data_IF_412543326032
#
_entry.id   IF_412543326032
#
_cell.length_a   1.000
_cell.length_b   1.000
_cell.length_c   1.000
_cell.angle_alpha   90.00
_cell.angle_beta   90.00
_cell.angle_gamma   90.00
#
_symmetry.space_group_name_H-M   'P 1'
#
loop_
_entity.id
_entity.type
_entity.pdbx_description
1 polymer ?
#
# COMPACT_ATOMS: atom_id res chain seq x y z
N UNK A 1 -12.50 30.41 20.32
CA UNK A 1 -11.88 29.20 19.84
C UNK A 1 -10.87 28.78 19.00
N UNK A 2 -10.18 28.55 19.03
CA UNK A 2 -8.47 28.02 18.47
C UNK A 2 -8.66 27.55 17.69
N UNK A 3 -9.12 28.00 16.17
CA UNK A 3 -8.43 27.29 15.00
C UNK A 3 -7.36 26.30 15.32
N UNK A 4 -7.56 25.17 15.19
CA UNK A 4 -6.20 24.45 15.54
C UNK A 4 -5.59 23.95 13.99
N UNK A 5 -4.43 25.37 13.41
CA UNK A 5 -4.23 25.03 12.05
C UNK A 5 -3.47 23.33 11.84
N UNK A 6 -4.13 22.77 10.96
CA UNK A 6 -3.37 21.48 10.78
C UNK A 6 -2.59 21.96 9.80
N UNK A 7 -0.88 20.78 10.56
CA UNK A 7 0.28 21.01 9.65
C UNK A 7 0.33 20.39 8.51
N UNK A 8 -0.33 20.98 7.82
CA UNK A 8 -0.16 20.59 6.02
C UNK A 8 1.14 20.19 5.73
N UNK A 9 2.50 20.64 6.15
CA UNK A 9 3.49 20.50 5.74
C UNK A 9 4.25 19.04 6.32
N UNK A 10 3.44 18.87 6.81
CA UNK A 10 4.39 17.42 7.90
C UNK A 10 2.87 16.22 7.54
N UNK A 11 2.00 16.32 7.35
CA UNK A 11 1.06 15.71 6.95
C UNK A 11 0.80 15.13 5.61
N UNK A 12 0.82 16.42 4.37
CA UNK A 12 0.74 16.09 3.03
C UNK A 12 2.11 15.04 2.52
N UNK A 13 3.53 14.78 3.47
CA UNK A 13 4.00 14.09 2.36
C UNK A 13 4.14 12.83 3.22
N UNK A 14 3.44 12.57 4.32
CA UNK A 14 3.16 11.23 4.67
C UNK A 14 1.58 10.62 3.85
N UNK A 15 1.08 11.27 3.55
CA UNK A 15 -0.36 11.12 2.70
C UNK A 15 0.30 10.75 1.33
N UNK A 16 1.24 11.67 0.84
CA UNK A 16 1.74 11.33 -0.86
C UNK A 16 2.51 9.78 -0.73
N UNK A 17 3.32 9.41 0.33
CA UNK A 17 4.36 8.23 0.49
C UNK A 17 3.15 7.10 0.53
N UNK A 18 2.05 6.99 1.38
CA UNK A 18 0.78 6.13 1.36
C UNK A 18 0.23 6.39 0.13
N UNK A 19 -0.19 6.93 -0.50
CA UNK A 19 -0.79 6.48 -1.87
C UNK A 19 0.39 6.48 -2.84
N UNK A 20 1.64 6.89 -2.97
CA UNK A 20 2.66 5.97 -3.76
C UNK A 20 2.57 4.47 -3.76
N UNK A 21 2.70 4.06 -2.16
CA UNK A 21 2.99 2.64 -1.85
C UNK A 21 1.84 1.90 -2.17
N UNK A 22 0.27 2.17 -2.26
CA UNK A 22 -0.84 1.88 -2.35
C UNK A 22 -0.67 1.74 -3.50
N UNK A 23 -0.88 2.90 -4.61
CA UNK A 23 -0.82 2.61 -5.55
C UNK A 23 0.54 1.71 -6.41
N UNK A 24 1.41 2.33 -5.95
CA UNK A 24 2.58 1.03 -6.80
C UNK A 24 2.34 -0.59 -6.54
N UNK A 25 1.46 -1.15 -5.42
CA UNK A 25 1.32 -2.40 -4.73
C UNK A 25 -0.20 -2.71 -5.62
N UNK A 26 -0.93 -2.06 -5.77
CA UNK A 26 -2.05 -1.89 -6.86
C UNK A 26 -1.23 -2.30 -8.04
N UNK A 27 -0.96 -1.60 -8.80
CA UNK A 27 0.06 -1.92 -10.25
C UNK A 27 0.64 -2.87 -10.30
N UNK A 28 1.80 -3.31 -9.22
CA UNK A 28 2.50 -4.25 -8.98
C UNK A 28 1.72 -6.01 -8.61
N UNK A 29 0.88 -5.60 -8.23
CA UNK A 29 -0.10 -6.79 -7.86
C UNK A 29 -1.19 -7.22 -8.87
N UNK A 30 -1.98 -6.17 -9.75
CA UNK A 30 -2.14 -6.57 -11.53
C UNK A 30 -1.35 -6.84 -12.20
N UNK A 31 -0.03 -6.61 -12.42
CA UNK A 31 0.85 -7.10 -13.24
C UNK A 31 1.26 -8.37 -12.81
N UNK A 32 1.79 -8.48 -11.87
CA UNK A 32 2.15 -10.47 -11.16
C UNK A 32 1.23 -11.18 -11.53
N UNK A 33 1.72 -11.76 -12.39
CA UNK A 33 0.81 -13.45 -12.82
C UNK A 33 1.33 -14.55 -11.21
N UNK A 34 2.23 -14.81 -11.07
CA UNK A 34 2.54 -15.12 -9.46
C UNK A 34 2.96 -14.69 -8.40
N UNK A 35 1.88 -14.66 -7.65
CA UNK A 35 1.79 -13.79 -6.31
C UNK A 35 1.68 -15.40 -5.46
N UNK A 36 2.38 -14.76 -3.82
CA UNK A 36 2.32 -15.88 -2.74
C UNK A 36 0.92 -16.04 -2.35
N UNK A 37 0.21 -16.86 -2.75
CA UNK A 37 -1.73 -17.01 -2.96
C UNK A 37 -1.99 -16.70 -3.96
N UNK A 38 -3.22 -16.88 -3.67
CA UNK A 38 -4.35 -16.38 -4.75
C UNK A 38 -4.25 -14.35 -4.94
N UNK A 39 -4.47 -13.85 -6.48
CA UNK A 39 -4.26 -12.70 -6.50
C UNK A 39 -5.12 -11.85 -5.29
N UNK A 40 -6.70 -12.11 -5.78
CA UNK A 40 -7.85 -11.26 -5.18
C UNK A 40 -7.37 -11.28 -3.46
N UNK A 41 -6.95 -11.97 -2.89
CA UNK A 41 -6.36 -11.64 -1.28
C UNK A 41 -5.27 -10.85 -0.72
N UNK A 42 -4.42 -10.91 -2.34
CA UNK A 42 -4.04 -9.55 -1.72
C UNK A 42 -4.34 -8.13 -1.89
N UNK A 43 -5.28 -8.06 -3.15
CA UNK A 43 -6.03 -6.90 -3.47
C UNK A 43 -6.96 -6.54 -2.19
N UNK A 44 -7.85 -7.76 -1.21
CA UNK A 44 -8.48 -7.62 -0.38
C UNK A 44 -7.11 -6.69 1.17
N UNK A 45 -6.22 -7.59 1.15
CA UNK A 45 -4.98 -6.70 2.18
C UNK A 45 -4.51 -5.77 1.68
N UNK A 46 -4.35 -5.29 0.75
CA UNK A 46 -4.24 -3.81 0.45
C UNK A 46 -5.04 -2.34 0.56
N UNK A 47 -6.13 -3.16 0.26
CA UNK A 47 -7.27 -2.26 -0.10
C UNK A 47 -7.74 -1.98 1.99
N UNK A 48 -7.72 -3.79 2.83
CA UNK A 48 -8.59 -3.67 3.62
C UNK A 48 -7.66 -3.17 5.28
N UNK A 49 -6.24 -3.33 4.93
CA UNK A 49 -5.15 -2.75 6.35
C UNK A 49 -4.43 -1.53 6.05
N UNK A 50 -4.89 -0.69 5.62
CA UNK A 50 -4.45 0.80 6.12
C UNK A 50 -2.78 0.40 5.25
N UNK A 51 -1.76 1.06 6.12
CA UNK A 51 -0.55 1.22 5.38
C UNK A 51 -0.05 -0.26 5.71
N UNK A 52 -0.52 -1.50 6.35
CA UNK A 52 0.22 -2.79 6.49
C UNK A 52 0.16 -3.39 5.34
N UNK A 53 -0.99 -3.61 4.87
CA UNK A 53 -1.45 -3.93 3.64
C UNK A 53 -0.82 -3.98 2.39
N UNK A 54 -0.52 -2.49 1.71
CA UNK A 54 0.42 -2.32 0.64
C UNK A 54 2.13 -3.24 1.22
N UNK A 55 2.62 -2.54 2.16
CA UNK A 55 3.75 -3.05 2.94
C UNK A 55 4.02 -4.47 2.76
N UNK A 56 2.88 -4.93 3.56
CA UNK A 56 2.98 -6.33 3.41
C UNK A 56 3.25 -7.44 2.31
N UNK A 57 2.43 -6.80 0.96
CA UNK A 57 2.58 -7.12 0.01
C UNK A 57 3.98 -6.78 -0.91
N UNK A 58 4.17 -5.93 -0.42
CA UNK A 58 5.83 -5.84 -1.41
C UNK A 58 7.05 -6.82 -0.47
N UNK A 59 6.84 -6.99 0.96
CA UNK A 59 7.59 -7.84 1.52
C UNK A 59 7.31 -9.23 1.28
N UNK A 60 6.38 -9.73 1.45
CA UNK A 60 5.82 -11.04 1.49
C UNK A 60 4.85 -11.53 -0.04
N UNK A 61 3.74 -10.54 -0.59
CA UNK A 61 3.26 -10.56 -1.53
C UNK A 61 4.12 -11.33 -3.00
N UNK A 62 5.14 -11.16 -2.96
CA UNK A 62 5.50 -11.43 -4.34
C UNK A 62 6.46 -12.68 -4.49
N UNK A 63 6.33 -13.85 -4.98
CA UNK A 63 7.04 -15.13 -5.02
C UNK A 63 8.02 -14.53 -6.01
N UNK A 64 9.03 -15.13 -5.12
CA UNK A 64 10.94 -14.70 -5.41
C UNK A 64 10.91 -16.75 -6.46
N UNK A 65 10.77 -16.86 -7.70
CA UNK A 65 11.49 -17.69 -8.17
C UNK A 65 13.07 -17.48 -7.51
N UNK A 66 13.52 -18.57 -6.42
CA UNK A 66 14.80 -18.58 -6.27
C UNK A 66 14.83 -20.02 -7.45
#
# INVERSE_FOLDING_TARGET
MAASEIPWALIAPLIALYLILVISALVNCSKQEELNGPKWLWLLIIAGISFIGPISYFVIGKRRHM
#
